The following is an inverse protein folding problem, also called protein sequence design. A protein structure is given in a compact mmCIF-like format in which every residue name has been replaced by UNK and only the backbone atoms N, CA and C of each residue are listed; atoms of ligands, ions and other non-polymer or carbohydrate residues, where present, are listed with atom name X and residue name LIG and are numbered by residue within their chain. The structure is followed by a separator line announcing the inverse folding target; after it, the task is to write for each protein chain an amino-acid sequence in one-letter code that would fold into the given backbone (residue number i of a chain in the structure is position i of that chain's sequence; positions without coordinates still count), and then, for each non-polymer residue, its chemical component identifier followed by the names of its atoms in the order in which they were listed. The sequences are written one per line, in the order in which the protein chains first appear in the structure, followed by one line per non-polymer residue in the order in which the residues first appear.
data_IF_054508851310
#
_entry.id   IF_054508851310
#
_cell.length_a   1.000
_cell.length_b   1.000
_cell.length_c   1.000
_cell.angle_alpha   90.00
_cell.angle_beta   90.00
_cell.angle_gamma   90.00
#
_symmetry.space_group_name_H-M   'P 1'
#
loop_
_entity.id
_entity.type
_entity.pdbx_description
1 polymer ?
#
# COMPACT_ATOMS: atom_id res chain seq x y z
N UNK A 1 -2.15 -11.58 -16.85
CA UNK A 1 -2.05 -11.03 -15.38
C UNK A 1 -1.89 -9.53 -15.72
N UNK A 2 -2.46 -8.42 -14.60
CA UNK A 2 -1.86 -7.11 -14.38
C UNK A 2 -0.23 -6.78 -14.68
N UNK A 3 -0.33 -5.96 -15.76
CA UNK A 3 1.54 -5.62 -15.90
C UNK A 3 1.56 -4.58 -14.92
N UNK A 4 0.83 -3.81 -14.71
CA UNK A 4 0.98 -3.06 -13.74
C UNK A 4 0.14 -2.97 -12.48
N UNK A 5 0.64 -1.99 -11.13
CA UNK A 5 -0.19 -1.97 -9.83
C UNK A 5 -0.21 -0.49 -9.52
N UNK A 6 -1.12 -0.37 -8.64
CA UNK A 6 -1.09 1.22 -8.51
C UNK A 6 -1.84 0.87 -6.97
N UNK A 7 -1.47 2.32 -6.09
CA UNK A 7 -2.12 2.73 -4.87
C UNK A 7 -2.02 4.18 -4.35
N UNK A 8 -2.42 4.80 -3.51
CA UNK A 8 -2.64 5.78 -2.83
C UNK A 8 -1.84 5.57 -1.24
N UNK A 9 -1.44 6.19 -1.03
CA UNK A 9 0.09 5.82 0.09
C UNK A 9 0.93 6.52 0.03
N UNK A 10 1.28 7.42 1.52
CA UNK A 10 2.39 8.05 1.72
C UNK A 10 3.49 6.95 2.54
N UNK A 11 3.55 5.81 2.77
CA UNK A 11 3.92 5.13 3.82
C UNK A 11 4.07 3.70 3.25
N UNK A 12 3.80 2.50 4.54
CA UNK A 12 4.55 1.47 3.83
C UNK A 12 4.46 0.67 2.62
N UNK A 13 2.42 0.72 2.64
CA UNK A 13 1.93 0.26 1.86
C UNK A 13 2.95 0.93 -0.18
N UNK A 14 3.02 1.99 0.02
CA UNK A 14 3.85 2.18 -1.36
C UNK A 14 4.77 1.78 -1.26
N UNK A 15 5.95 1.66 0.15
CA UNK A 15 7.15 1.00 0.02
C UNK A 15 7.04 -0.50 -0.70
N UNK A 16 6.05 -1.31 0.13
CA UNK A 16 5.84 -2.81 -0.03
C UNK A 16 5.73 -2.83 -1.68
N UNK A 17 4.53 -2.12 -2.26
CA UNK A 17 4.16 -2.00 -3.40
C UNK A 17 5.62 -1.94 -4.65
N UNK A 18 6.02 -1.06 -4.17
CA UNK A 18 6.84 -0.61 -5.33
C UNK A 18 8.48 -1.68 -5.32
N UNK A 19 8.53 -2.25 -3.76
CA UNK A 19 9.68 -3.18 -3.78
C UNK A 19 8.84 -4.67 -3.93
N UNK A 20 8.09 -4.93 -3.53
CA UNK A 20 7.44 -6.58 -4.97
C UNK A 20 6.78 -6.24 -5.85
N UNK A 21 6.38 -5.10 -6.57
CA UNK A 21 6.29 -4.72 -8.17
C UNK A 21 7.59 -5.13 -8.63
N UNK A 22 8.53 -4.34 -7.94
CA UNK A 22 9.52 -4.43 -8.84
C UNK A 22 10.55 -5.89 -8.94
N UNK A 23 10.15 -6.80 -7.39
CA UNK A 23 10.76 -7.95 -7.86
C UNK A 23 10.03 -9.07 -8.49
N UNK A 24 8.60 -8.57 -9.11
CA UNK A 24 8.11 -9.51 -10.48
C UNK A 24 7.64 -8.81 -11.47
N UNK A 25 8.14 -7.67 -11.48
CA UNK A 25 8.53 -6.96 -12.99
C UNK A 25 7.16 -6.16 -13.35
N UNK A 26 6.26 -5.50 -12.39
CA UNK A 26 5.52 -5.03 -12.37
C UNK A 26 5.61 -3.67 -12.96
N UNK A 27 4.99 -2.72 -13.04
CA UNK A 27 5.09 -1.42 -12.73
C UNK A 27 4.48 -0.81 -12.25
N UNK A 28 4.98 -0.15 -11.13
CA UNK A 28 4.60 0.39 -9.60
C UNK A 28 4.13 1.91 -9.93
N UNK A 29 2.93 2.57 -9.72
CA UNK A 29 2.41 3.64 -9.84
C UNK A 29 1.60 4.32 -7.83
N UNK A 30 2.43 5.05 -7.60
CA UNK A 30 1.73 5.52 -6.37
C UNK A 30 1.24 7.03 -6.32
N UNK A 31 0.01 6.99 -6.07
CA UNK A 31 -0.46 8.54 -5.64
C UNK A 31 -0.52 9.08 -4.94
N UNK A 32 -0.27 10.06 -4.36
CA UNK A 32 0.44 10.94 -3.23
C UNK A 32 -0.76 12.74 -3.45
N UNK A 33 -1.32 13.05 -2.18
CA UNK A 33 -1.57 14.43 -2.27
C UNK A 33 -0.09 15.40 -2.22
N UNK A 34 -0.40 16.00 -3.03
CA UNK A 34 0.91 17.20 -3.24
C UNK A 34 0.24 18.18 -1.52
N UNK A 35 1.45 18.26 -1.23
CA UNK A 35 2.06 18.66 0.19
C UNK A 35 2.33 17.93 1.52
N UNK A 36 1.90 17.07 1.54
CA UNK A 36 2.12 16.06 2.56
C UNK A 36 2.90 14.73 2.33
N UNK A 37 3.63 15.09 1.18
CA UNK A 37 4.86 14.00 0.76
C UNK A 37 5.89 14.46 1.88
N UNK A 38 6.09 13.50 2.43
CA UNK A 38 7.14 13.80 3.64
C UNK A 38 8.29 12.73 2.43
N UNK A 39 8.73 13.75 2.51
CA UNK A 39 10.43 12.84 1.43
C UNK A 39 10.94 11.44 1.38
N UNK A 40 11.48 11.74 2.88
CA UNK A 40 11.42 9.96 3.99
C UNK A 40 10.63 9.01 3.48
N UNK A 41 9.38 8.90 3.53
CA UNK A 41 8.49 7.93 3.29
C UNK A 41 8.53 7.11 1.77
N UNK A 42 8.53 8.09 1.06
CA UNK A 42 8.55 7.87 -0.21
C UNK A 42 9.85 7.52 -0.87
N UNK A 43 10.95 7.87 -0.44
CA UNK A 43 12.49 7.64 -0.76
C UNK A 43 12.56 5.50 -1.13
N UNK A 44 11.94 5.57 -0.69
CA UNK A 44 11.97 3.93 -0.39
C UNK A 44 11.47 3.41 -1.71
N UNK A 45 10.25 3.76 -2.07
CA UNK A 45 8.71 3.37 -3.46
C UNK A 45 9.82 3.81 -4.66
N UNK A 46 10.50 5.42 -4.55
CA UNK A 46 11.52 5.89 -5.12
C UNK A 46 12.60 4.96 -5.61
N UNK A 47 13.60 4.51 -4.98
CA UNK A 47 14.94 3.49 -4.68
C UNK A 47 14.02 2.38 -5.47
N UNK A 48 12.86 2.00 -5.74
CA UNK A 48 12.49 0.71 -6.22
C UNK A 48 11.73 0.89 -7.44
N UNK A 49 11.96 1.95 -7.86
CA UNK A 49 11.31 2.45 -9.18
C UNK A 49 10.25 2.81 -9.49
N UNK A 50 8.97 3.06 -8.85
CA UNK A 50 8.14 3.48 -8.38
C UNK A 50 8.17 4.99 -9.15
N UNK A 51 6.84 4.82 -9.61
CA UNK A 51 6.01 6.04 -10.32
C UNK A 51 5.63 6.87 -9.44
N UNK A 52 5.85 8.20 -8.93
CA UNK A 52 5.07 8.99 -8.09
C UNK A 52 4.20 10.21 -8.50
N UNK A 53 2.79 10.17 -8.46
CA UNK A 53 2.25 10.67 -9.18
C UNK A 53 1.14 11.82 -8.12
N UNK A 54 2.30 12.79 -7.93
CA UNK A 54 1.16 14.08 -7.13
C UNK A 54 0.10 14.81 -7.25
N UNK A 55 -0.97 14.66 -6.80
CA UNK A 55 -2.27 14.89 -7.05
C UNK A 55 -2.79 16.35 -6.14
N UNK A 56 -3.61 17.32 -6.80
CA UNK A 56 -3.67 18.22 -6.08
C UNK A 56 -5.36 17.88 -5.24
N UNK A 57 -4.99 18.09 -4.33
CA UNK A 57 -6.49 17.34 -3.26
C UNK A 57 -5.77 16.71 -1.98
N UNK A 58 -6.75 15.76 -1.25
CA UNK A 58 -6.83 15.44 -0.30
C UNK A 58 -6.48 13.96 -0.64
N UNK A 59 -6.13 12.95 0.45
CA UNK A 59 -5.79 11.30 -0.07
C UNK A 59 -7.02 11.10 -0.31
N UNK A 60 -8.19 11.18 -0.05
CA UNK A 60 -9.36 10.76 -0.31
C UNK A 60 -9.54 11.17 -2.12
N UNK A 61 -9.13 12.19 -2.72
CA UNK A 61 -8.98 12.30 -3.62
C UNK A 61 -8.09 11.81 -4.27
N UNK A 62 -6.87 11.21 -4.09
CA UNK A 62 -5.90 10.28 -4.31
C UNK A 62 -6.24 8.94 -4.61
N UNK A 63 -7.21 8.42 -3.65
CA UNK A 63 -7.76 7.08 -3.42
C UNK A 63 -8.90 7.43 -4.73
N UNK A 64 -10.04 8.19 -5.12
CA UNK A 64 -10.80 8.56 -5.93
C UNK A 64 -10.33 7.95 -6.99
N UNK A 65 -9.14 8.80 -7.51
CA UNK A 65 -8.26 9.04 -8.66
C UNK A 65 -7.70 7.40 -9.16
N UNK A 66 -7.45 7.50 -7.99
CA UNK A 66 -6.81 5.77 -8.22
C UNK A 66 -7.65 4.54 -8.56
N UNK A 67 -9.01 4.28 -7.75
CA UNK A 67 -9.97 3.98 -8.15
C UNK A 67 -10.43 3.88 -9.39
N UNK A 68 -10.85 4.95 -10.23
CA UNK A 68 -11.41 5.32 -11.46
C UNK A 68 -10.24 5.15 -12.23
N UNK A 69 -9.16 5.15 -12.43
CA UNK A 69 -7.82 4.82 -13.11
C UNK A 69 -7.84 3.22 -13.27
N UNK A 70 -7.51 2.39 -11.65
CA UNK A 70 -8.00 1.02 -11.88
C UNK A 70 -9.19 0.18 -12.48
N UNK A 71 -10.47 1.07 -12.12
CA UNK A 71 -11.57 0.30 -13.22
C UNK A 71 -11.74 0.50 -14.61
N UNK A 72 -10.78 1.82 -15.01
CA UNK A 72 -10.72 1.79 -16.65
C UNK A 72 -9.44 1.14 -17.38
N UNK A 73 -8.85 0.48 -16.73
CA UNK A 73 -7.15 0.74 -17.23
C UNK A 73 -6.77 -0.87 -16.49
N UNK A 74 -6.05 -1.71 -17.02
CA UNK A 74 -5.42 -3.41 -16.66
C UNK A 74 -4.41 -3.15 -15.81
N UNK A 75 -4.74 -1.80 -14.57
CA UNK A 75 -3.98 -1.66 -13.78
C UNK A 75 -4.77 -2.40 -12.03
N UNK A 76 -3.72 -3.23 -11.53
CA UNK A 76 -3.96 -3.59 -10.02
C UNK A 76 -4.57 -2.40 -8.92
N UNK A 77 -5.03 -2.81 -8.30
CA UNK A 77 -5.57 -1.90 -7.11
C UNK A 77 -5.10 -2.53 -5.73
N UNK A 78 -4.05 -1.99 -5.36
CA UNK A 78 -2.99 -2.66 -3.90
C UNK A 78 -3.58 -1.99 -3.01
N UNK A 79 -4.36 -0.75 -2.57
CA UNK A 79 -5.13 -0.32 -1.20
C UNK A 79 -5.52 -1.27 -0.33
N UNK A 80 -5.98 -0.74 0.97
CA UNK A 80 -6.65 -2.05 1.86
C UNK A 80 -8.17 -2.51 1.67
N UNK A 81 -8.64 -1.90 0.50
CA UNK A 81 -9.59 -2.31 -0.01
C UNK A 81 -9.54 -3.52 -0.78
N UNK A 82 -8.32 -3.98 -1.28
CA UNK A 82 -8.24 -5.17 -2.27
C UNK A 82 -8.57 -6.73 -0.71
N UNK A 83 -9.16 -7.06 -1.19
CA UNK A 83 -9.47 -8.58 -0.45
C UNK A 83 -8.48 -9.12 -0.42
N UNK A 84 -7.22 -9.39 -1.51
CA UNK A 84 -6.27 -10.06 -1.41
C UNK A 84 -4.94 -9.72 -0.26
N UNK A 85 -5.42 -8.17 0.34
CA UNK A 85 -4.53 -8.00 1.01
C UNK A 85 -4.68 -8.73 2.50
N UNK A 86 -5.87 -8.51 2.94
CA UNK A 86 -6.43 -9.79 4.49
C UNK A 86 -5.91 -10.84 4.00
N UNK A 87 -5.69 -11.62 3.17
CA UNK A 87 -5.54 -13.31 3.00
C UNK A 87 -3.83 -13.03 2.76
N UNK A 88 -2.98 -11.83 2.59
CA UNK A 88 -1.23 -11.58 2.72
C UNK A 88 -1.43 -11.31 4.29
N UNK A 89 -2.08 -10.26 4.85
CA UNK A 89 -2.21 -10.05 6.24
C UNK A 89 -2.46 -11.07 7.06
N UNK A 90 -3.09 -12.53 7.01
CA UNK A 90 -3.57 -13.27 7.67
C UNK A 90 -1.89 -13.84 8.32
N UNK A 91 -0.78 -13.67 7.58
CA UNK A 91 0.56 -14.32 8.13
C UNK A 91 1.01 -13.92 9.07
N UNK A 92 0.57 -12.54 9.70
CA UNK A 92 0.90 -11.84 10.72
C UNK A 92 0.48 -12.58 12.43
N UNK A 93 -0.58 -13.34 12.20
CA UNK A 93 -1.27 -14.44 12.89
C UNK A 93 -0.49 -15.73 13.27
N UNK A 94 -0.39 -16.70 12.23
CA UNK A 94 1.01 -17.42 12.14
C UNK A 94 2.31 -17.32 12.35
N UNK A 95 2.75 -15.92 12.27
CA UNK A 95 3.74 -15.42 13.18
C UNK A 95 4.18 -15.20 14.60
N UNK A 96 2.58 -15.28 15.01
CA UNK A 96 2.66 -14.31 16.47
C UNK A 96 2.54 -15.74 17.26
N UNK A 97 1.33 -17.01 16.40
CA UNK A 97 1.29 -18.27 17.12
C UNK A 97 2.65 -19.21 17.00
N UNK A 98 3.56 -18.85 15.93
CA UNK A 98 4.70 -19.67 15.83
C UNK A 98 5.69 -19.33 17.30
N UNK A 99 6.06 -17.69 17.25
CA UNK A 99 6.69 -17.59 18.06
C UNK A 99 6.56 -17.87 19.90
N UNK A 100 5.10 -17.62 19.95
CA UNK A 100 4.44 -17.63 21.29
C UNK A 100 4.33 -19.28 22.13
N UNK A 101 4.05 -20.14 20.71
CA UNK A 101 4.13 -21.66 20.66
C UNK A 101 2.69 -21.87 21.47
N UNK A 102 1.72 -21.02 20.81
CA UNK A 102 0.13 -21.28 21.16
C UNK A 102 -0.44 -20.02 20.74
N UNK A 103 -2.22 -19.84 20.45
CA UNK A 103 -2.63 -18.80 20.51
C UNK A 103 -2.66 -18.10 21.36
N UNK A 104 -2.25 -16.65 21.54
CA UNK A 104 -2.63 -16.05 22.75
C UNK A 104 -3.95 -15.71 22.98
N UNK A 105 -4.47 -15.16 24.37
CA UNK A 105 -5.75 -15.18 25.18
C UNK A 105 -6.35 -14.48 24.40
N UNK A 106 -5.52 -13.04 24.05
CA UNK A 106 -6.15 -11.69 24.01
C UNK A 106 -4.71 -11.01 23.21
N UNK A 107 -5.46 -10.18 22.18
CA UNK A 107 -4.28 -9.36 21.46
C UNK A 107 -4.71 -7.91 21.86
N UNK A 108 -3.60 -7.00 22.02
CA UNK A 108 -4.18 -5.62 21.95
C UNK A 108 -4.13 -5.04 20.52
N UNK A 109 -4.97 -4.43 19.88
CA UNK A 109 -4.71 -3.54 18.58
C UNK A 109 -4.63 -2.11 18.80
N UNK A 110 -3.68 -1.76 18.72
CA UNK A 110 -3.69 -0.26 18.63
C UNK A 110 -3.64 0.72 17.26
N UNK A 111 -5.53 1.02 17.33
CA UNK A 111 -5.72 1.78 16.12
C UNK A 111 -5.21 3.07 15.89
N UNK A 112 -4.00 3.33 15.42
CA UNK A 112 -3.75 4.73 15.06
C UNK A 112 -4.43 5.43 14.39
N UNK A 113 -5.29 6.24 14.20
CA UNK A 113 -5.29 7.37 13.41
C UNK A 113 -4.21 8.22 12.87
N UNK A 114 -3.04 7.03 11.81
CA UNK A 114 -2.23 7.82 10.86
C UNK A 114 -2.84 8.69 10.14
N UNK A 115 -3.48 9.93 10.28
CA UNK A 115 -3.65 10.71 8.89
C UNK A 115 -2.94 10.73 7.49
N UNK A 116 -3.53 10.05 6.57
CA UNK A 116 -2.36 9.53 5.61
C UNK A 116 -1.51 8.35 5.76
N UNK A 117 -2.18 7.02 6.23
CA UNK A 117 -1.85 5.58 5.76
C UNK A 117 -2.90 5.37 4.38
#
# INVERSE_FOLDING_TARGET
GAEQIACASTGNTSASAAAYGSYYGLSTIVFVPKGNIAKGKLAQAVAYGARIMAIDGSFDDALSIVRSVTEKHPIALINSINPNRVQGQKTAAFEIIEDLGDSPDEIYIFLLETQGI
#
